data_IF_290826541858
#
_entry.id   IF_290826541858
#
_cell.length_a   1.000
_cell.length_b   1.000
_cell.length_c   1.000
_cell.angle_alpha   90.00
_cell.angle_beta   90.00
_cell.angle_gamma   90.00
#
_symmetry.space_group_name_H-M   'P 1'
#
loop_
_entity.id
_entity.type
_entity.pdbx_description
1 polymer ?
#
# COMPACT_ATOMS: atom_id res chain seq x y z
N UNK A 1 3.50 17.70 -14.47
CA UNK A 1 2.02 17.59 -13.71
C UNK A 1 1.30 16.34 -13.68
N UNK A 2 0.51 15.89 -13.06
CA UNK A 2 0.11 14.33 -13.03
C UNK A 2 -1.05 14.30 -14.04
N UNK A 3 -1.69 13.52 -14.32
CA UNK A 3 -2.98 13.15 -14.73
C UNK A 3 -4.35 13.37 -14.15
N UNK A 4 -4.74 12.63 -13.21
CA UNK A 4 -5.39 12.58 -12.54
C UNK A 4 -5.14 12.86 -10.90
N UNK A 5 -3.92 13.04 -10.08
CA UNK A 5 -3.39 13.12 -8.90
C UNK A 5 -3.56 14.40 -8.62
N UNK A 6 -4.30 15.32 -7.42
CA UNK A 6 -4.17 16.46 -7.43
C UNK A 6 -3.17 16.65 -5.59
N UNK A 7 -2.30 17.24 -6.15
CA UNK A 7 -1.23 17.55 -5.11
C UNK A 7 -1.96 18.69 -4.32
N UNK A 8 -2.39 18.54 -2.95
CA UNK A 8 -2.53 19.69 -1.66
C UNK A 8 -1.78 20.72 -1.49
N UNK A 9 -2.70 21.86 -1.72
CA UNK A 9 -1.62 23.13 -1.83
C UNK A 9 -1.29 23.52 -0.67
N UNK A 10 -1.55 22.97 0.53
CA UNK A 10 -0.72 23.54 1.99
C UNK A 10 -0.25 22.34 2.37
N UNK A 11 0.15 21.04 1.88
CA UNK A 11 0.69 19.89 2.45
C UNK A 11 2.40 20.27 1.76
N UNK A 12 3.34 19.75 2.51
CA UNK A 12 4.85 19.58 2.30
C UNK A 12 4.97 18.02 1.67
N UNK A 13 6.09 18.04 0.89
CA UNK A 13 6.69 16.31 0.88
C UNK A 13 7.44 16.31 2.10
N UNK A 14 7.27 14.64 2.19
CA UNK A 14 8.48 13.81 3.12
C UNK A 14 9.47 14.19 2.46
N UNK A 15 10.63 13.92 2.62
CA UNK A 15 12.04 13.92 2.28
C UNK A 15 12.80 13.17 3.27
N UNK A 16 13.86 12.21 2.42
CA UNK A 16 14.83 10.74 2.90
C UNK A 16 15.92 11.62 2.87
N UNK A 17 16.66 11.57 4.01
CA UNK A 17 18.01 12.57 4.77
C UNK A 17 19.29 11.22 3.73
N UNK A 18 20.18 11.41 3.31
CA UNK A 18 21.39 10.36 2.97
C UNK A 18 21.64 9.56 3.40
N UNK A 19 21.26 9.47 5.36
CA UNK A 19 21.50 8.58 6.56
C UNK A 19 19.82 7.45 6.48
N UNK A 20 19.22 7.73 5.38
CA UNK A 20 17.70 7.64 5.51
C UNK A 20 16.48 7.49 6.95
N UNK A 21 17.09 8.57 7.76
CA UNK A 21 15.94 9.29 8.34
C UNK A 21 15.37 10.16 7.53
N UNK A 22 13.89 10.30 8.08
CA UNK A 22 13.09 11.27 7.76
C UNK A 22 12.88 12.36 7.84
N UNK A 23 12.93 13.78 7.28
CA UNK A 23 12.16 14.86 7.34
C UNK A 23 10.88 14.60 7.24
N UNK A 24 10.41 14.63 8.20
CA UNK A 24 8.92 14.91 8.13
C UNK A 24 7.94 16.68 8.44
N UNK A 25 7.61 17.74 7.79
CA UNK A 25 7.26 18.70 7.95
C UNK A 25 5.82 18.12 9.20
N UNK A 26 5.58 19.27 9.68
CA UNK A 26 4.00 19.78 10.65
C UNK A 26 2.90 19.33 9.35
N UNK A 27 3.26 19.47 7.98
CA UNK A 27 1.35 19.30 7.20
C UNK A 27 1.88 18.43 6.40
N UNK A 28 2.47 17.50 6.23
CA UNK A 28 3.36 16.60 5.84
C UNK A 28 1.97 15.88 4.37
N UNK A 29 2.41 16.03 3.09
CA UNK A 29 1.60 15.33 2.13
C UNK A 29 1.87 13.95 2.23
N UNK A 30 0.81 12.97 2.61
CA UNK A 30 0.20 11.51 2.68
C UNK A 30 -0.32 11.12 1.54
N UNK A 31 -0.02 10.08 -0.17
CA UNK A 31 -0.73 9.73 -0.69
C UNK A 31 -1.50 8.70 0.14
N UNK A 32 -2.76 8.23 -0.62
CA UNK A 32 -3.96 6.99 -0.25
C UNK A 32 -4.35 6.82 -1.60
N UNK A 33 -4.21 5.29 -1.41
CA UNK A 33 -5.01 4.74 -2.26
C UNK A 33 -6.75 4.25 -1.68
N UNK A 34 -7.66 4.26 -1.68
CA UNK A 34 -8.87 4.39 -1.42
C UNK A 34 -9.24 2.38 -0.80
N UNK A 35 -9.02 1.79 -1.72
CA UNK A 35 -9.02 0.40 -2.18
C UNK A 35 -9.80 -0.05 -2.89
N UNK A 36 -10.31 -1.31 -3.54
CA UNK A 36 -11.57 -1.90 -4.21
C UNK A 36 -12.41 -2.55 -2.87
N UNK A 37 -13.62 -2.31 -3.23
CA UNK A 37 -14.70 -3.50 -2.46
C UNK A 37 -14.65 -2.62 -1.13
N UNK A 38 -14.50 -3.42 0.40
CA UNK A 38 -14.43 -2.68 1.37
C UNK A 38 -13.53 -1.39 2.37
N UNK A 39 -12.66 -1.71 0.40
CA UNK A 39 -11.70 0.10 1.34
C UNK A 39 -12.28 1.60 0.95
N UNK A 40 -13.85 1.05 0.26
CA UNK A 40 -14.54 2.52 -0.14
C UNK A 40 -15.15 3.11 1.51
N UNK A 41 -15.37 1.52 2.35
CA UNK A 41 -16.19 1.83 3.78
C UNK A 41 -14.90 1.98 4.87
N UNK A 42 -13.69 1.70 4.84
CA UNK A 42 -13.33 1.68 5.77
C UNK A 42 -11.99 3.20 5.36
N UNK A 43 -11.28 3.01 4.41
CA UNK A 43 -10.58 4.28 4.50
C UNK A 43 -11.14 5.61 4.77
N UNK A 44 -12.16 5.92 4.74
CA UNK A 44 -12.66 7.59 4.93
C UNK A 44 -12.76 7.35 6.58
N UNK A 45 -13.25 6.05 7.16
CA UNK A 45 -12.78 6.05 8.62
C UNK A 45 -11.35 6.20 8.91
N UNK A 46 -10.75 5.16 8.60
CA UNK A 46 -9.58 5.53 8.60
C UNK A 46 -8.55 7.17 8.92
N UNK A 47 -9.17 7.66 7.80
CA UNK A 47 -8.96 9.08 7.45
C UNK A 47 -9.27 9.82 8.88
N UNK A 48 -10.36 9.63 9.19
CA UNK A 48 -11.28 10.62 10.05
C UNK A 48 -10.48 9.82 11.86
N UNK A 49 -10.12 8.76 12.12
CA UNK A 49 -9.59 8.72 13.38
C UNK A 49 -7.99 9.30 13.46
N UNK A 50 -7.30 9.05 12.25
CA UNK A 50 -6.44 9.44 12.13
C UNK A 50 -6.14 11.03 12.42
N UNK A 51 -6.88 11.60 11.44
CA UNK A 51 -7.34 13.59 11.84
C UNK A 51 -7.66 13.88 13.33
N UNK A 52 -8.80 12.75 13.27
CA UNK A 52 -8.92 13.28 14.94
C UNK A 52 -7.71 13.07 16.29
N UNK A 53 -6.57 12.25 15.98
CA UNK A 53 -6.15 11.72 16.78
C UNK A 53 -4.51 12.44 16.60
N UNK A 54 -4.51 13.19 15.53
CA UNK A 54 -3.31 14.32 15.12
C UNK A 54 -3.99 15.75 15.93
N UNK A 55 -5.18 15.72 15.50
CA UNK A 55 -5.61 17.49 16.06
C UNK A 55 -5.42 17.13 17.76
N UNK A 56 -5.73 16.07 18.14
CA UNK A 56 -5.98 15.74 19.34
C UNK A 56 -4.23 15.57 20.44
N UNK A 57 -3.54 15.04 19.94
CA UNK A 57 -2.12 14.70 19.79
C UNK A 57 -0.97 16.35 20.07
N UNK A 58 -1.62 17.42 18.98
CA UNK A 58 -0.71 18.55 18.35
C UNK A 58 -1.83 19.68 18.48
N UNK A 59 -3.00 19.75 19.04
CA UNK A 59 -3.54 21.08 18.98
C UNK A 59 -3.75 21.60 18.14
N UNK A 60 -3.52 21.31 16.47
CA UNK A 60 -4.03 22.20 15.08
C UNK A 60 -2.38 22.08 15.20
N UNK A 61 -1.53 22.45 15.59
CA UNK A 61 -0.06 22.91 15.23
C UNK A 61 0.20 21.62 14.04
N UNK A 62 0.26 20.29 14.16
CA UNK A 62 0.35 19.08 12.70
C UNK A 62 -1.14 18.84 12.11
N UNK A 63 -1.07 18.38 10.97
CA UNK A 63 -2.12 18.02 10.12
C UNK A 63 -2.14 17.13 8.40
N UNK A 64 -2.38 15.90 8.39
CA UNK A 64 -1.89 15.33 7.42
C UNK A 64 -2.99 16.11 6.25
N UNK A 65 -2.36 15.89 4.94
CA UNK A 65 -2.72 16.63 3.74
C UNK A 65 -2.96 15.57 2.91
N UNK A 66 -4.01 14.98 2.67
CA UNK A 66 -4.33 13.31 2.19
C UNK A 66 -4.05 13.70 0.76
N UNK A 67 -3.34 12.95 -0.18
CA UNK A 67 -3.57 13.16 -1.67
C UNK A 67 -3.94 11.42 -2.01
N UNK A 68 -5.67 11.56 -2.25
CA UNK A 68 -5.63 10.52 -3.36
C UNK A 68 -5.05 9.99 -4.84
N UNK A 69 -4.28 8.89 -4.36
CA UNK A 69 -4.04 8.30 -5.74
C UNK A 69 -4.78 7.03 -6.23
N UNK A 70 -3.98 6.48 -7.59
CA UNK A 70 -5.34 5.13 -7.40
C UNK A 70 -4.76 3.66 -8.44
N UNK A 71 -5.16 3.11 -7.99
CA UNK A 71 -4.65 1.53 -8.40
C UNK A 71 -6.42 0.70 -7.73
N UNK A 72 -6.08 -0.17 -8.87
CA UNK A 72 -7.33 -1.16 -8.76
C UNK A 72 -8.61 -0.81 -9.50
N UNK A 73 -9.72 -1.25 -9.30
CA UNK A 73 -11.08 -0.97 -9.66
C UNK A 73 -11.05 0.50 -10.34
N UNK A 74 -10.87 1.61 -9.16
CA UNK A 74 -11.39 2.53 -9.36
C UNK A 74 -10.18 3.21 -10.04
N UNK A 75 -9.03 2.88 -10.24
CA UNK A 75 -7.96 3.15 -12.01
C UNK A 75 -8.50 3.09 -12.58
N UNK A 76 -9.12 1.87 -12.95
CA UNK A 76 -9.89 1.69 -14.54
C UNK A 76 -10.85 2.56 -14.66
N UNK A 77 -11.61 2.95 -13.65
CA UNK A 77 -12.69 3.87 -14.12
C UNK A 77 -11.98 5.53 -14.60
N UNK A 78 -11.16 5.50 -13.88
CA UNK A 78 -10.28 6.98 -13.91
C UNK A 78 -9.54 7.11 -14.91
N UNK A 79 -8.53 6.74 -14.84
CA UNK A 79 -7.58 5.89 -16.06
C UNK A 79 -7.69 5.34 -17.65
N UNK A 80 -9.21 4.78 -17.31
CA UNK A 80 -9.43 4.01 -18.95
C UNK A 80 -9.62 2.25 -18.47
N UNK A 81 -10.03 1.87 -19.31
CA UNK A 81 -10.24 -0.02 -19.08
C UNK A 81 -8.59 -0.33 -19.20
N UNK A 82 -8.42 -1.50 -18.38
CA UNK A 82 -6.58 -2.21 -18.05
C UNK A 82 -5.94 -1.37 -17.23
N UNK A 83 -6.34 0.16 -17.36
CA UNK A 83 -5.26 1.02 -16.14
C UNK A 83 -5.21 0.53 -14.77
N UNK A 84 -5.01 -0.53 -14.70
CA UNK A 84 -5.01 -1.09 -13.15
C UNK A 84 -3.98 -0.18 -11.88
N UNK A 85 -3.19 -0.20 -12.46
CA UNK A 85 -1.76 0.60 -11.60
C UNK A 85 -1.38 1.38 -12.78
N UNK A 86 -1.77 2.98 -12.48
CA UNK A 86 -0.90 3.89 -13.19
C UNK A 86 0.18 4.27 -12.53
N UNK A 87 1.15 4.67 -13.80
CA UNK A 87 2.83 4.85 -13.59
C UNK A 87 3.15 6.00 -12.60
N UNK A 88 1.81 7.17 -12.95
CA UNK A 88 2.16 8.34 -11.76
C UNK A 88 1.39 7.85 -10.10
N UNK A 89 0.59 6.75 -10.01
CA UNK A 89 0.78 6.53 -8.75
C UNK A 89 1.89 5.88 -7.87
N UNK A 90 2.98 4.86 -8.71
CA UNK A 90 3.70 4.58 -8.89
C UNK A 90 5.13 5.68 -8.21
N UNK A 91 5.14 6.95 -9.10
CA UNK A 91 5.94 7.92 -8.86
C UNK A 91 5.83 8.42 -7.80
N UNK A 92 4.17 8.80 -7.27
CA UNK A 92 3.70 9.26 -6.61
C UNK A 92 4.48 8.65 -5.13
N UNK A 93 4.11 7.49 -5.12
CA UNK A 93 4.08 6.53 -3.74
C UNK A 93 5.60 6.40 -3.56
N UNK A 94 6.72 6.70 -4.82
CA UNK A 94 8.46 6.89 -4.63
C UNK A 94 8.62 8.09 -4.04
N UNK A 95 7.90 9.18 -4.89
CA UNK A 95 7.60 10.47 -4.25
C UNK A 95 7.86 11.45 -3.16
N UNK A 96 6.94 10.44 -2.05
CA UNK A 96 5.86 11.40 -1.30
C UNK A 96 6.60 10.45 -0.10
N UNK A 97 7.11 9.33 0.05
CA UNK A 97 7.67 8.23 0.49
C UNK A 97 7.48 7.56 1.24
N UNK A 98 6.15 8.05 2.09
CA UNK A 98 5.06 7.50 3.17
C UNK A 98 2.73 7.42 2.21
N UNK A 99 3.42 5.99 1.88
CA UNK A 99 1.81 6.24 1.77
C UNK A 99 0.96 5.01 2.76
N UNK A 100 -0.36 5.07 2.77
CA UNK A 100 -1.25 3.91 2.60
C UNK A 100 -2.51 3.82 2.04
N UNK A 101 -2.94 2.16 1.35
CA UNK A 101 -3.83 1.81 1.06
C UNK A 101 -4.61 0.72 1.87
N UNK A 102 -6.04 1.28 0.88
CA UNK A 102 -6.84 -0.05 1.08
C UNK A 102 -6.98 -1.24 0.68
N UNK A 103 -7.64 -2.77 0.28
CA UNK A 103 -7.51 -3.96 -0.20
C UNK A 103 -7.43 -3.26 -1.46
N UNK A 104 -6.73 -4.09 -2.37
CA UNK A 104 -6.90 -4.16 -3.81
C UNK A 104 -7.27 -5.70 -4.18
N UNK A 105 -8.11 -5.53 -5.11
CA UNK A 105 -8.33 -7.03 -6.05
C UNK A 105 -7.46 -7.29 -6.55
N UNK A 106 -7.40 -8.75 -7.10
CA UNK A 106 -6.68 -8.73 -8.23
C UNK A 106 -7.74 -9.40 -9.25
N UNK A 107 -7.72 -9.56 -10.28
CA UNK A 107 -8.55 -10.55 -10.99
C UNK A 107 -8.39 -11.43 -11.26
N UNK A 108 -9.03 -12.84 -11.27
CA UNK A 108 -8.92 -13.82 -10.81
C UNK A 108 -9.11 -14.22 -12.62
N UNK A 109 -7.50 -15.12 -12.97
CA UNK A 109 -7.72 -15.53 -15.02
C UNK A 109 -7.24 -14.61 -15.92
N UNK A 110 -7.41 -13.16 -15.28
CA UNK A 110 -6.90 -12.29 -16.78
C UNK A 110 -5.22 -12.41 -17.27
N UNK A 111 -4.55 -12.88 -16.60
CA UNK A 111 -2.99 -12.85 -16.70
C UNK A 111 -2.14 -11.71 -15.86
N UNK A 112 -3.22 -10.55 -15.03
CA UNK A 112 -2.43 -9.75 -13.96
C UNK A 112 -1.76 -10.41 -13.01
N UNK A 113 -0.81 -10.52 -12.76
CA UNK A 113 -0.20 -10.82 -11.63
C UNK A 113 -0.40 -9.69 -10.38
N UNK A 114 -0.93 -10.23 -9.43
CA UNK A 114 -1.11 -9.24 -7.92
C UNK A 114 -0.72 -8.11 -8.09
N UNK A 115 -1.56 -7.12 -8.06
CA UNK A 115 -1.33 -5.81 -7.80
C UNK A 115 -0.79 -5.12 -6.82
N UNK A 116 -0.98 -6.22 -5.58
CA UNK A 116 -0.66 -6.10 -4.18
C UNK A 116 1.17 -6.24 -4.44
N UNK A 117 1.49 -7.80 -5.00
CA UNK A 117 3.03 -7.90 -5.47
C UNK A 117 3.65 -7.39 -6.01
N UNK A 118 2.86 -6.75 -7.01
CA UNK A 118 3.38 -5.39 -8.16
C UNK A 118 4.18 -4.01 -7.66
N UNK A 119 2.85 -4.03 -6.72
CA UNK A 119 3.43 -2.68 -5.70
C UNK A 119 4.77 -2.64 -5.04
N UNK A 120 5.18 -4.11 -4.47
CA UNK A 120 6.51 -4.33 -3.38
C UNK A 120 7.13 -4.44 -4.34
N UNK A 121 6.86 -4.96 -5.79
CA UNK A 121 7.92 -5.36 -6.26
C UNK A 121 9.31 -4.29 -7.18
N UNK A 122 8.02 -3.28 -7.57
CA UNK A 122 8.35 -1.76 -8.50
C UNK A 122 8.74 -0.91 -7.48
N UNK A 123 8.44 -1.19 -6.32
CA UNK A 123 9.11 -0.23 -5.08
C UNK A 123 9.84 -0.38 -4.60
N UNK A 124 10.78 -2.04 -4.43
CA UNK A 124 11.93 -2.73 -3.98
C UNK A 124 11.29 -2.29 -2.45
N UNK A 125 9.71 -2.71 -2.05
CA UNK A 125 9.43 -2.62 -0.38
C UNK A 125 9.99 -4.36 0.04
N UNK A 126 11.35 -4.69 -0.05
CA UNK A 126 11.29 -5.67 0.40
C UNK A 126 10.89 -6.48 1.87
N UNK A 127 11.09 -5.44 2.69
CA UNK A 127 9.93 -6.06 4.39
C UNK A 127 8.90 -5.80 4.07
N UNK A 128 8.01 -7.17 4.41
CA UNK A 128 6.90 -6.96 5.03
C UNK A 128 6.35 -7.49 6.34
N UNK A 129 6.45 -5.99 6.97
CA UNK A 129 6.40 -6.05 8.85
C UNK A 129 4.66 -6.57 8.51
N UNK A 130 4.95 -7.19 10.05
CA UNK A 130 3.76 -7.67 10.61
C UNK A 130 3.44 -7.77 11.88
N UNK A 131 3.52 -6.69 13.00
CA UNK A 131 3.17 -6.89 14.30
C UNK A 131 1.60 -7.43 14.30
N UNK A 132 2.08 -8.38 15.59
CA UNK A 132 0.53 -9.50 15.81
C UNK A 132 0.77 -9.13 17.42
N UNK A 133 0.14 -9.05 18.03
CA UNK A 133 -0.87 -8.48 19.27
C UNK A 133 -1.73 -8.34 19.66
N UNK A 134 -2.28 -8.99 21.13
CA UNK A 134 -3.68 -9.18 21.37
C UNK A 134 -4.38 -7.55 22.28
N UNK A 135 -5.06 -7.45 21.37
CA UNK A 135 -6.22 -6.46 22.32
C UNK A 135 -6.89 -6.76 23.39
N UNK A 136 -7.20 -6.64 24.46
CA UNK A 136 -8.02 -7.38 25.76
C UNK A 136 -9.42 -7.04 25.40
N UNK A 137 -10.24 -8.39 24.84
CA UNK A 137 -11.79 -8.34 25.09
C UNK A 137 -11.99 -9.03 23.36
N UNK A 138 -11.00 -9.16 22.84
CA UNK A 138 -11.20 -9.07 21.33
C UNK A 138 -11.14 -11.05 21.25
N UNK A 139 -12.38 -11.43 20.68
CA UNK A 139 -12.48 -13.13 20.84
C UNK A 139 -11.41 -13.79 20.16
N UNK A 140 -11.16 -14.55 20.92
CA UNK A 140 -10.16 -15.50 20.31
C UNK A 140 -10.74 -17.22 20.19
N UNK A 141 -10.08 -17.33 19.25
CA UNK A 141 -10.09 -19.51 19.45
C UNK A 141 -9.29 -20.26 20.46
N UNK A 142 -8.14 -19.28 20.85
CA UNK A 142 -7.18 -19.80 21.56
C UNK A 142 -7.40 -19.49 23.48
N UNK A 143 -6.81 -20.47 23.85
CA UNK A 143 -7.34 -20.57 25.74
C UNK A 143 -6.33 -19.42 26.22
N UNK A 144 -5.30 -18.84 25.55
CA UNK A 144 -4.46 -17.64 26.17
C UNK A 144 -3.40 -17.07 25.23
N UNK A 145 -4.66 -15.76 24.14
CA UNK A 145 -4.06 -15.20 23.42
C UNK A 145 -3.41 -14.18 23.77
N UNK A 146 -3.48 -13.98 24.65
CA UNK A 146 -2.57 -12.39 25.42
C UNK A 146 -0.98 -12.94 25.67
N UNK A 147 -0.65 -13.93 25.52
CA UNK A 147 0.60 -14.14 25.01
C UNK A 147 1.46 -14.00 23.82
N UNK A 148 0.68 -13.66 22.62
CA UNK A 148 0.85 -13.59 21.39
C UNK A 148 1.36 -12.02 21.51
N UNK A 149 2.80 -11.86 21.51
CA UNK A 149 3.23 -10.60 21.36
C UNK A 149 4.33 -10.21 20.02
N UNK A 150 4.40 -10.25 18.75
CA UNK A 150 5.13 -10.88 17.97
C UNK A 150 5.64 -9.85 16.83
N UNK A 151 6.66 -9.38 16.32
CA UNK A 151 7.32 -8.70 14.73
C UNK A 151 7.17 -9.78 13.89
N UNK A 152 6.55 -10.19 12.59
CA UNK A 152 7.44 -10.64 11.57
C UNK A 152 7.96 -9.49 10.41
N UNK A 153 9.06 -10.62 10.25
CA UNK A 153 9.67 -9.57 9.37
C UNK A 153 9.69 -10.83 7.98
N UNK A 154 8.86 -10.02 7.59
CA UNK A 154 8.77 -11.43 5.80
C UNK A 154 9.44 -10.70 4.69
N UNK A 155 10.52 -11.05 3.93
CA UNK A 155 11.18 -10.89 2.92
C UNK A 155 9.60 -11.23 2.24
N UNK A 156 9.73 -9.91 0.89
CA UNK A 156 8.87 -9.32 0.07
C UNK A 156 9.08 -8.95 -1.38
N UNK A 157 10.38 -9.37 -1.67
CA UNK A 157 11.07 -9.28 -3.24
C UNK A 157 11.16 -10.41 -4.18
N UNK A 158 11.40 -11.87 -3.40
CA UNK A 158 12.20 -13.07 -4.15
C UNK A 158 10.83 -13.99 -3.68
N UNK A 159 11.54 -15.22 -3.27
CA UNK A 159 10.86 -16.47 -3.62
C UNK A 159 9.91 -16.93 -4.81
N UNK A 160 8.73 -17.93 -4.55
CA UNK A 160 7.96 -18.12 -5.77
C UNK A 160 6.86 -16.90 -5.84
N UNK A 161 7.15 -15.98 -5.01
CA UNK A 161 6.48 -14.71 -5.42
C UNK A 161 6.91 -13.67 -6.63
N UNK A 162 8.58 -13.86 -6.84
CA UNK A 162 8.70 -13.57 -8.31
C UNK A 162 7.89 -14.01 -9.42
N UNK A 163 7.07 -15.17 -9.21
CA UNK A 163 6.06 -15.37 -10.08
C UNK A 163 6.64 -16.00 -11.89
N UNK A 164 8.04 -16.57 -11.32
CA UNK A 164 8.70 -17.15 -12.51
C UNK A 164 8.34 -18.51 -12.64
N UNK A 165 7.08 -18.61 -13.54
CA UNK A 165 6.83 -20.05 -13.92
C UNK A 165 6.22 -20.28 -15.16
N UNK A 166 6.03 -21.43 -15.84
CA UNK A 166 5.87 -21.75 -16.94
C UNK A 166 4.87 -22.64 -16.71
N UNK A 167 3.37 -22.76 -17.87
CA UNK A 167 1.89 -23.59 -17.57
C UNK A 167 2.89 -25.39 -17.79
N UNK A 168 2.57 -26.56 -17.76
CA UNK A 168 3.42 -27.65 -18.19
C UNK A 168 3.11 -28.21 -19.38
N UNK A 169 3.71 -28.27 -20.54
CA UNK A 169 3.45 -28.55 -21.87
C UNK A 169 3.99 -27.48 -22.55
N UNK A 170 3.91 -26.38 -22.27
CA UNK A 170 3.89 -25.18 -22.57
C UNK A 170 5.13 -24.81 -23.58
N UNK A 171 5.51 -24.45 -24.39
CA UNK A 171 6.90 -24.36 -25.60
C UNK A 171 8.35 -23.81 -24.79
N UNK A 172 7.61 -22.95 -23.76
CA UNK A 172 8.59 -22.01 -22.70
C UNK A 172 9.06 -23.34 -22.48
N UNK A 173 7.98 -24.20 -21.49
CA UNK A 173 8.56 -24.97 -20.54
C UNK A 173 9.52 -26.48 -21.29
N UNK A 174 8.98 -26.29 -22.20
CA UNK A 174 9.67 -27.43 -23.04
C UNK A 174 11.04 -27.09 -23.26
N UNK A 175 11.37 -25.61 -23.44
CA UNK A 175 12.59 -25.25 -24.00
C UNK A 175 13.87 -25.05 -23.13
N UNK A 176 12.50 -25.11 -21.27
CA UNK A 176 14.01 -24.99 -20.42
C UNK A 176 14.20 -26.35 -19.56
N UNK A 177 13.32 -27.42 -20.46
CA UNK A 177 13.78 -28.42 -19.59
C UNK A 177 14.85 -29.49 -20.84
N UNK A 178 14.91 -29.22 -21.49
CA UNK A 178 15.75 -29.79 -22.60
C UNK A 178 17.14 -28.94 -22.63
#
# INVERSE_FOLDING_TARGET
MYQHIKVPAGGEKITVNPDFSLTVPDQPIIPYIEGDGTGFDITPVMIKVVDAAVEKAYGGKRRIHWMEVYAGEKSTKVYGPDVWLPEETLQVLKDYVVSIKGPLTTPVGGGIRSLNVALRQELDLYVCLRPVQYFKGVPSPLKEPEKVNMVIFRENSEDIYAGIEWEAKSDKAKKLIK
#
